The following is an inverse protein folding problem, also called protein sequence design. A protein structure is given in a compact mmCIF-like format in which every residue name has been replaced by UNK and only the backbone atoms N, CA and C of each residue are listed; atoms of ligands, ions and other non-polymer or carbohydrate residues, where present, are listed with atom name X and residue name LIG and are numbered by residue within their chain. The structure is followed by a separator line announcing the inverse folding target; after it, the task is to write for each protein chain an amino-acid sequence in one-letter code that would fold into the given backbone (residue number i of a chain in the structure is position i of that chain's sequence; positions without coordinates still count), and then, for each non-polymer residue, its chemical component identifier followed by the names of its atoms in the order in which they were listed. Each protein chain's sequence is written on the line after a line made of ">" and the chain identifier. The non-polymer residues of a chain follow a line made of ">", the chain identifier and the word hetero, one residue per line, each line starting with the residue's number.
data_IF_891340906089
#
_entry.id   IF_891340906089
#
_cell.length_a   1.000
_cell.length_b   1.000
_cell.length_c   1.000
_cell.angle_alpha   90.00
_cell.angle_beta   90.00
_cell.angle_gamma   90.00
#
_symmetry.space_group_name_H-M   'P 1'
#
loop_
_entity.id
_entity.type
_entity.pdbx_description
1 polymer ?
#
# COMPACT_ATOMS: atom_id res chain seq x y z
N UNK A 1 25.34 24.54 2.04
CA UNK A 1 24.71 23.67 1.17
C UNK A 1 23.77 23.93 0.54
N UNK A 2 23.43 23.93 -1.31
CA UNK A 2 22.31 25.34 -1.71
C UNK A 2 20.67 24.15 -1.16
N UNK A 3 19.90 24.53 -0.77
CA UNK A 3 18.31 23.50 -0.32
C UNK A 3 18.43 22.59 -1.97
N UNK A 4 18.73 23.04 -3.15
CA UNK A 4 18.79 22.02 -4.40
C UNK A 4 18.99 20.72 -4.30
N UNK A 5 20.60 20.73 -3.40
CA UNK A 5 21.55 19.76 -3.07
C UNK A 5 20.54 18.56 -2.05
N UNK A 6 19.72 19.18 -1.02
CA UNK A 6 18.83 18.41 -0.12
C UNK A 6 17.63 18.06 -0.41
N UNK A 7 17.45 18.53 -1.59
CA UNK A 7 16.21 17.88 -2.60
C UNK A 7 16.51 17.27 -3.64
N UNK A 8 17.74 17.04 -4.28
CA UNK A 8 17.90 15.97 -5.08
C UNK A 8 18.30 14.68 -4.08
N UNK A 9 18.63 14.90 -3.41
CA UNK A 9 19.15 13.33 -2.30
C UNK A 9 17.91 13.03 -1.62
N UNK A 10 16.59 13.78 -1.03
CA UNK A 10 15.16 13.23 -0.98
C UNK A 10 14.91 12.60 -2.29
N UNK A 11 14.51 13.10 -3.61
CA UNK A 11 14.28 12.65 -4.52
C UNK A 11 14.97 11.23 -4.84
N UNK A 12 16.62 11.24 -5.00
CA UNK A 12 17.35 10.31 -5.04
C UNK A 12 16.84 9.28 -4.37
N UNK A 13 16.66 9.23 -3.19
CA UNK A 13 16.61 7.87 -2.08
C UNK A 13 15.41 7.52 -2.89
N UNK A 14 14.23 8.25 -3.08
CA UNK A 14 12.87 7.41 -3.82
C UNK A 14 13.42 7.14 -4.81
N UNK A 15 14.20 7.67 -5.69
CA UNK A 15 14.46 6.88 -7.02
C UNK A 15 15.14 6.04 -6.98
N UNK A 16 16.21 5.94 -5.89
CA UNK A 16 17.14 4.77 -6.05
C UNK A 16 15.97 3.88 -5.12
N UNK A 17 14.93 3.47 -4.26
CA UNK A 17 14.65 2.89 -3.78
C UNK A 17 13.39 2.15 -5.26
N UNK A 18 12.75 3.03 -6.07
CA UNK A 18 11.70 2.55 -7.59
C UNK A 18 12.46 1.90 -8.40
N UNK A 19 14.09 1.99 -8.14
CA UNK A 19 14.88 1.64 -9.51
C UNK A 19 15.17 -0.23 -8.68
N UNK A 20 15.21 -0.01 -7.23
CA UNK A 20 15.53 -1.40 -6.64
C UNK A 20 14.19 -2.42 -6.93
N UNK A 21 12.83 -1.81 -6.87
CA UNK A 21 11.99 -2.06 -6.98
C UNK A 21 11.69 -3.04 -8.47
N UNK A 22 11.72 -2.15 -9.12
CA UNK A 22 11.53 -2.26 -10.70
C UNK A 22 12.90 -3.39 -10.82
N UNK A 23 13.77 -3.53 -10.60
CA UNK A 23 14.74 -5.22 -11.04
C UNK A 23 13.56 -6.48 -10.38
N UNK A 24 13.41 -6.45 -9.23
CA UNK A 24 12.50 -7.32 -8.65
C UNK A 24 10.81 -7.88 -9.51
N UNK A 25 10.68 -6.61 -10.13
CA UNK A 25 9.27 -7.13 -10.50
C UNK A 25 9.40 -7.77 -12.01
N UNK A 26 10.70 -6.91 -12.55
CA UNK A 26 10.83 -7.53 -14.08
C UNK A 26 11.40 -9.07 -14.40
N UNK A 27 12.05 -9.84 -13.10
CA UNK A 27 12.64 -11.13 -12.74
C UNK A 27 11.72 -12.10 -12.88
N UNK A 28 10.08 -12.36 -13.05
CA UNK A 28 9.51 -13.12 -13.33
C UNK A 28 8.11 -13.02 -13.87
N UNK A 29 8.83 -13.02 -15.33
CA UNK A 29 7.50 -12.50 -16.96
C UNK A 29 7.96 -14.28 -17.48
N UNK A 30 7.47 -15.66 -16.74
CA UNK A 30 6.99 -16.42 -17.42
C UNK A 30 5.71 -16.42 -18.04
N UNK A 31 5.79 -16.69 -19.82
CA UNK A 31 4.31 -16.38 -20.52
C UNK A 31 3.53 -17.24 -20.41
N UNK A 32 2.27 -16.47 -20.21
CA UNK A 32 0.96 -17.49 -20.07
C UNK A 32 0.61 -17.82 -21.32
N UNK A 33 0.71 -18.50 -22.59
CA UNK A 33 0.13 -18.77 -23.35
C UNK A 33 -1.59 -19.98 -23.13
N UNK A 34 -1.94 -18.96 -23.51
CA UNK A 34 -3.64 -19.49 -23.80
C UNK A 34 -3.61 -20.79 -23.94
N UNK A 35 -4.23 -22.01 -23.50
CA UNK A 35 -5.03 -22.96 -23.99
C UNK A 35 -6.11 -23.13 -24.85
N UNK A 36 -6.16 -23.47 -25.79
CA UNK A 36 -7.56 -23.57 -27.06
C UNK A 36 -8.45 -24.37 -26.29
N UNK A 37 -9.92 -23.79 -26.65
CA UNK A 37 -10.63 -23.44 -26.22
C UNK A 37 -11.55 -25.11 -26.85
N UNK A 38 -12.06 -26.11 -26.28
CA UNK A 38 -12.56 -27.36 -26.41
C UNK A 38 -14.37 -26.95 -26.22
N UNK A 39 -15.02 -26.86 -27.51
CA UNK A 39 -16.49 -26.67 -27.51
C UNK A 39 -17.03 -28.14 -27.37
N UNK A 40 -17.57 -28.41 -25.65
CA UNK A 40 -18.47 -29.10 -25.76
C UNK A 40 -19.78 -29.03 -25.67
N UNK A 41 -20.69 -30.07 -26.60
CA UNK A 41 -22.09 -30.13 -26.30
C UNK A 41 -22.89 -30.19 -24.78
N UNK A 42 -24.72 -30.03 -25.38
CA UNK A 42 -24.93 -30.15 -23.81
C UNK A 42 -25.24 -31.25 -23.55
N UNK A 43 -25.64 -31.47 -22.26
CA UNK A 43 -26.37 -32.41 -21.50
C UNK A 43 -26.55 -31.99 -20.04
N UNK A 44 -27.98 -32.43 -20.03
CA UNK A 44 -29.29 -32.73 -19.08
C UNK A 44 -29.28 -31.94 -18.29
N UNK A 45 -30.07 -31.66 -18.08
CA UNK A 45 -31.03 -30.64 -16.66
C UNK A 45 -31.10 -31.72 -15.32
N UNK A 46 -30.57 -31.06 -14.35
CA UNK A 46 -30.90 -31.61 -12.91
C UNK A 46 -31.10 -30.72 -12.40
N UNK A 47 -32.44 -30.18 -11.79
CA UNK A 47 -33.22 -29.70 -10.42
C UNK A 47 -32.89 -28.82 -9.67
N UNK A 48 -33.81 -27.53 -9.97
CA UNK A 48 -33.66 -26.23 -9.30
C UNK A 48 -33.16 -26.31 -7.70
N UNK A 49 -32.01 -26.40 -7.02
CA UNK A 49 -31.68 -25.52 -5.96
C UNK A 49 -31.51 -24.24 -6.27
N UNK A 50 -32.51 -23.52 -6.07
CA UNK A 50 -32.60 -21.98 -6.75
C UNK A 50 -31.41 -21.75 -5.20
N UNK A 51 -30.44 -21.53 -5.38
CA UNK A 51 -29.19 -20.61 -4.92
C UNK A 51 -30.03 -19.40 -4.97
N UNK A 52 -30.26 -18.72 -3.62
CA UNK A 52 -30.60 -17.06 -4.19
C UNK A 52 -29.31 -16.59 -4.05
N UNK A 53 -28.80 -16.15 -5.44
CA UNK A 53 -28.39 -15.56 -6.20
C UNK A 53 -27.97 -14.26 -5.14
N UNK A 54 -27.09 -14.39 -4.01
CA UNK A 54 -26.91 -13.20 -2.97
C UNK A 54 -26.94 -11.98 -4.02
N UNK A 55 -27.13 -10.60 -3.91
CA UNK A 55 -26.82 -9.56 -4.60
C UNK A 55 -25.33 -9.09 -4.69
N UNK A 56 -25.04 -8.75 -5.46
CA UNK A 56 -23.71 -7.91 -5.28
C UNK A 56 -22.98 -7.25 -4.40
N UNK A 57 -22.16 -8.22 -4.14
CA UNK A 57 -21.19 -7.55 -2.62
C UNK A 57 -20.60 -6.31 -3.02
N UNK A 58 -21.58 -5.23 -2.07
CA UNK A 58 -21.45 -3.97 -2.20
C UNK A 58 -20.18 -3.88 -1.50
N UNK A 59 -19.84 -4.28 -0.34
CA UNK A 59 -18.29 -4.37 0.17
C UNK A 59 -17.28 -4.18 -1.05
N UNK A 60 -17.54 -4.85 -1.94
CA UNK A 60 -16.62 -4.82 -3.12
C UNK A 60 -16.45 -3.72 -4.33
N UNK A 61 -18.09 -3.77 -5.04
CA UNK A 61 -18.63 -2.88 -5.86
C UNK A 61 -18.52 -1.27 -5.34
N UNK A 62 -18.62 -1.04 -4.70
CA UNK A 62 -18.35 0.38 -4.14
C UNK A 62 -17.16 1.12 -3.62
N UNK A 63 -16.18 -0.06 -3.82
CA UNK A 63 -14.46 -0.04 -3.49
C UNK A 63 -14.16 0.13 -5.14
N UNK A 64 -14.59 -0.90 -5.48
CA UNK A 64 -13.64 -0.97 -7.27
C UNK A 64 -14.78 -1.52 -8.25
N UNK A 65 -14.26 -1.32 -9.64
CA UNK A 65 -15.16 -1.40 -10.81
C UNK A 65 -15.36 -3.42 -10.97
N UNK A 66 -16.84 -3.73 -10.59
CA UNK A 66 -16.96 -4.67 -10.90
C UNK A 66 -16.78 -5.63 -11.69
N UNK A 67 -16.05 -4.68 -12.57
CA UNK A 67 -15.52 -5.50 -14.16
C UNK A 67 -13.59 -6.01 -14.13
N UNK A 68 -13.59 -5.32 -12.96
CA UNK A 68 -11.99 -4.97 -13.05
C UNK A 68 -11.44 -6.66 -12.22
N UNK A 69 -10.54 -6.88 -13.03
CA UNK A 69 -9.46 -8.28 -12.77
C UNK A 69 -9.72 -8.08 -10.76
N UNK A 70 -9.75 -6.71 -10.21
CA UNK A 70 -9.15 -6.72 -8.91
C UNK A 70 -10.62 -6.54 -8.24
N UNK A 71 -12.11 -6.92 -8.91
CA UNK A 71 -12.76 -7.56 -7.97
C UNK A 71 -13.19 -8.76 -7.86
N UNK A 72 -12.31 -9.34 -8.75
CA UNK A 72 -12.65 -10.93 -9.03
C UNK A 72 -11.37 -11.60 -7.82
N UNK A 73 -10.49 -10.56 -7.79
CA UNK A 73 -9.01 -11.29 -6.58
C UNK A 73 -10.00 -11.03 -5.54
N UNK A 74 -10.58 -9.41 -4.98
CA UNK A 74 -11.67 -9.50 -3.92
C UNK A 74 -12.56 -10.51 -3.52
N UNK A 75 -13.42 -11.55 -4.54
CA UNK A 75 -13.86 -12.13 -4.50
C UNK A 75 -13.74 -13.41 -4.08
N UNK A 76 -11.85 -14.03 -4.32
CA UNK A 76 -11.55 -15.32 -4.36
C UNK A 76 -10.79 -14.85 -2.63
N UNK A 77 -10.53 -13.82 -2.88
CA UNK A 77 -9.71 -13.23 -1.42
C UNK A 77 -11.26 -13.82 -0.09
N UNK A 78 -12.47 -13.32 -0.47
CA UNK A 78 -13.26 -13.56 0.21
C UNK A 78 -13.96 -14.75 0.62
N UNK A 79 -13.81 -16.26 -0.36
CA UNK A 79 -13.60 -17.16 -0.06
C UNK A 79 -12.74 -17.89 0.87
N UNK A 80 -11.89 -17.59 1.07
CA UNK A 80 -10.48 -17.88 1.53
C UNK A 80 -11.06 -17.27 2.88
N UNK A 81 -10.57 -16.31 3.19
CA UNK A 81 -11.40 -15.62 4.52
C UNK A 81 -12.61 -15.35 4.48
N UNK A 82 -13.30 -15.69 5.18
CA UNK A 82 -15.09 -15.37 5.20
C UNK A 82 -14.90 -13.82 6.02
N UNK A 83 -14.27 -13.77 6.94
CA UNK A 83 -14.60 -12.11 7.21
C UNK A 83 -13.50 -11.53 6.96
N UNK A 84 -12.14 -11.12 5.70
CA UNK A 84 -12.27 -10.23 5.45
C UNK A 84 -13.33 -9.34 4.49
N UNK A 85 -13.01 -8.32 5.07
CA UNK A 85 -14.30 -7.01 4.75
C UNK A 85 -13.21 -5.95 4.18
N UNK A 86 -13.06 -5.65 2.36
CA UNK A 86 -12.79 -4.47 1.82
C UNK A 86 -13.00 -3.50 2.98
N UNK A 87 -13.97 -2.70 3.05
CA UNK A 87 -14.15 -1.45 3.75
C UNK A 87 -13.65 -1.46 5.45
N UNK A 88 -13.28 -2.58 5.76
CA UNK A 88 -12.66 -2.66 7.08
C UNK A 88 -11.26 -2.97 6.86
N UNK A 89 -10.58 -3.37 5.62
CA UNK A 89 -9.40 -3.09 5.37
C UNK A 89 -9.01 -1.86 5.26
N UNK A 90 -9.56 -1.17 4.25
CA UNK A 90 -9.46 0.35 3.91
C UNK A 90 -9.16 1.45 5.34
N UNK A 91 -10.12 0.91 6.07
CA UNK A 91 -10.47 1.40 7.73
C UNK A 91 -9.23 1.55 8.66
N UNK A 92 -8.45 0.18 8.36
CA UNK A 92 -7.38 -0.49 8.89
C UNK A 92 -6.08 0.37 7.99
N UNK A 93 -5.98 0.52 6.46
CA UNK A 93 -4.79 1.24 6.28
C UNK A 93 -5.10 2.75 5.92
N UNK A 94 -6.44 3.07 6.33
CA UNK A 94 -5.76 4.62 7.07
C UNK A 94 -5.30 4.80 8.10
N UNK A 95 -5.70 4.10 9.28
CA UNK A 95 -5.03 3.97 10.70
C UNK A 95 -3.40 4.05 10.20
N UNK A 96 -2.94 3.00 9.65
CA UNK A 96 -1.87 2.57 9.69
C UNK A 96 -0.84 3.82 8.91
N UNK A 97 -1.68 3.99 7.55
CA UNK A 97 -1.41 5.70 7.07
C UNK A 97 -0.49 6.73 7.85
N UNK A 98 -1.51 7.28 8.79
CA UNK A 98 -1.04 7.76 9.99
C UNK A 98 0.52 7.43 10.63
N UNK A 99 -0.28 6.66 11.29
CA UNK A 99 0.99 5.93 12.01
C UNK A 99 2.09 5.98 11.59
N UNK A 100 2.15 5.27 10.16
CA UNK A 100 3.98 5.20 9.98
C UNK A 100 4.65 6.27 9.20
N UNK A 101 3.57 6.94 8.82
CA UNK A 101 3.75 8.44 7.96
C UNK A 101 4.83 8.69 9.43
N UNK A 102 3.97 9.22 10.49
CA UNK A 102 4.15 9.96 11.48
C UNK A 102 5.59 9.06 12.36
N UNK A 103 5.63 7.89 12.17
CA UNK A 103 7.00 7.40 12.36
C UNK A 103 8.33 7.56 11.54
N UNK A 104 8.06 7.66 10.70
CA UNK A 104 8.70 7.92 9.79
C UNK A 104 9.45 9.39 9.76
N UNK A 105 8.66 10.48 9.55
CA UNK A 105 8.73 11.36 9.96
C UNK A 105 9.63 12.07 11.75
N UNK A 106 9.32 11.57 12.10
CA UNK A 106 9.66 11.78 13.81
C UNK A 106 11.12 10.27 13.86
N UNK A 107 11.76 9.60 12.74
CA UNK A 107 12.40 8.97 13.17
C UNK A 107 12.63 7.82 14.26
N UNK A 108 11.24 7.22 14.01
CA UNK A 108 11.26 6.21 15.05
C UNK A 108 10.03 5.34 14.44
N UNK A 109 10.93 4.26 14.22
CA UNK A 109 9.47 3.08 14.05
C UNK A 109 9.31 2.10 14.58
N UNK A 110 9.59 1.99 15.79
CA UNK A 110 9.59 0.91 17.02
C UNK A 110 8.05 0.66 17.05
N UNK A 111 7.25 1.67 17.02
CA UNK A 111 5.70 1.33 17.43
C UNK A 111 4.97 0.34 15.86
N UNK A 112 5.73 0.96 15.02
CA UNK A 112 5.12 0.47 13.19
C UNK A 112 6.08 -0.93 12.73
N UNK A 113 7.01 -1.05 13.12
CA UNK A 113 7.79 -2.23 12.89
C UNK A 113 7.00 -3.54 12.44
N UNK A 114 5.92 -4.06 13.05
CA UNK A 114 5.01 -4.59 13.24
C UNK A 114 3.93 -4.66 11.70
N UNK A 115 3.95 -3.45 11.33
CA UNK A 115 2.96 -3.53 10.14
C UNK A 115 4.44 -3.04 8.80
N UNK A 116 5.38 -3.21 8.69
CA UNK A 116 6.22 -2.83 8.00
C UNK A 116 6.94 -4.34 7.24
N UNK A 117 6.68 -4.63 6.09
CA UNK A 117 7.51 -5.80 5.60
C UNK A 117 8.97 -5.17 5.39
N UNK A 118 10.12 -6.38 5.87
CA UNK A 118 11.61 -5.97 5.76
C UNK A 118 12.46 -5.08 4.69
N UNK A 119 11.98 -5.34 3.78
CA UNK A 119 12.27 -4.19 2.40
C UNK A 119 12.38 -2.80 2.78
N UNK A 120 10.71 -2.55 3.12
CA UNK A 120 10.14 -1.33 3.23
C UNK A 120 10.87 -0.50 4.83
N UNK A 121 10.91 -1.33 5.94
CA UNK A 121 11.96 -1.27 6.76
C UNK A 121 12.91 -0.88 6.78
N UNK A 122 13.95 -1.29 6.12
CA UNK A 122 14.83 -0.93 5.81
C UNK A 122 15.19 -0.07 4.97
N UNK A 123 14.18 0.14 4.05
CA UNK A 123 14.52 1.50 2.93
C UNK A 123 14.23 2.85 3.84
N UNK A 124 13.03 2.60 4.93
CA UNK A 124 12.95 3.45 5.95
C UNK A 124 14.18 4.32 7.46
N UNK A 125 14.71 2.87 7.19
CA UNK A 125 15.67 3.61 8.77
C UNK A 125 16.88 4.01 7.75
N UNK A 126 17.00 3.54 6.54
CA UNK A 126 18.44 4.76 5.75
C UNK A 126 17.91 5.26 5.77
N UNK A 127 17.08 6.38 5.54
CA UNK A 127 16.53 7.54 5.49
C UNK A 127 16.40 8.10 6.54
N UNK A 128 16.25 7.94 7.37
CA UNK A 128 16.08 7.98 9.14
C UNK A 128 18.10 8.06 9.78
N UNK A 129 17.86 7.33 9.49
CA UNK A 129 20.42 7.25 9.47
C UNK A 129 20.38 8.44 8.70
N UNK A 130 20.45 8.40 7.62
CA UNK A 130 21.02 9.49 6.97
C UNK A 130 20.28 11.05 7.01
N UNK A 131 19.28 10.98 7.65
CA UNK A 131 18.99 12.22 8.31
C UNK A 131 19.63 13.02 9.94
N UNK A 132 19.70 11.56 10.26
CA UNK A 132 20.76 11.37 11.83
C UNK A 132 22.10 11.83 11.27
N UNK A 133 22.81 11.47 10.63
CA UNK A 133 23.90 11.72 10.03
C UNK A 133 24.22 13.19 9.40
N UNK A 134 23.08 13.64 9.02
CA UNK A 134 23.42 15.06 8.82
C UNK A 134 22.76 16.03 9.75
N UNK A 135 22.69 15.64 10.67
CA UNK A 135 22.04 16.45 12.44
C UNK A 135 20.93 16.89 11.84
N UNK A 136 19.46 16.54 10.78
CA UNK A 136 18.51 16.98 10.59
C UNK A 136 17.51 16.36 11.05
N UNK A 137 16.91 17.39 11.72
CA UNK A 137 15.35 17.51 12.37
C UNK A 137 13.83 17.75 11.56
N UNK A 138 13.10 16.36 11.13
CA UNK A 138 12.14 16.16 10.81
C UNK A 138 11.02 17.15 12.24
N UNK A 139 9.80 17.66 11.71
CA UNK A 139 9.05 18.41 12.44
C UNK A 139 7.61 18.30 11.42
N UNK A 140 6.79 17.45 11.56
CA UNK A 140 5.97 17.20 10.89
C UNK A 140 4.41 17.31 11.76
N UNK A 141 3.28 17.72 11.15
CA UNK A 141 1.91 17.77 11.68
C UNK A 141 1.37 17.14 10.70
N UNK A 142 0.15 16.34 10.94
CA UNK A 142 -0.29 15.20 9.88
C UNK A 142 -1.96 16.11 10.48
N UNK A 143 -2.64 16.69 9.01
CA UNK A 143 -3.75 16.98 9.53
C UNK A 143 -4.97 15.81 9.13
N UNK A 144 -4.90 14.81 8.42
CA UNK A 144 -5.52 13.90 7.84
C UNK A 144 -5.28 13.73 6.50
N UNK A 145 -6.55 12.11 6.18
CA UNK A 145 -6.70 11.94 4.82
C UNK A 145 -7.65 12.52 4.17
N UNK A 146 -7.63 13.52 2.79
CA UNK A 146 -8.77 13.69 2.28
C UNK A 146 -9.40 12.81 1.26
N UNK A 147 -8.27 11.92 0.64
CA UNK A 147 -8.65 11.01 0.10
C UNK A 147 -8.43 9.86 0.20
N UNK A 148 -9.12 8.53 -0.15
CA UNK A 148 -8.66 7.02 0.22
C UNK A 148 -9.52 6.32 -1.18
N UNK A 149 -8.72 5.76 -1.81
CA UNK A 149 -9.46 4.97 -2.66
C UNK A 149 -8.53 3.31 -2.65
N UNK A 150 -8.95 2.35 -2.66
CA UNK A 150 -8.53 1.50 -3.11
C UNK A 150 -8.34 1.23 -5.06
N UNK A 151 -7.06 0.96 -5.64
CA UNK A 151 -6.91 1.08 -6.42
C UNK A 151 -6.59 -0.10 -7.52
N UNK A 152 -5.96 -1.22 -7.00
CA UNK A 152 -5.90 -2.60 -7.35
C UNK A 152 -5.66 -3.82 -6.19
N UNK A 153 -6.30 -4.75 -6.54
CA UNK A 153 -5.98 -6.29 -5.89
C UNK A 153 -5.71 -7.26 -6.30
N UNK A 154 -5.01 -8.02 -6.03
CA UNK A 154 -4.17 -9.11 -6.44
C UNK A 154 -4.17 -10.04 -5.43
N UNK A 155 -4.32 -11.49 -6.09
CA UNK A 155 -4.52 -12.35 -4.97
C UNK A 155 -4.10 -13.62 -5.67
N UNK A 156 -3.19 -14.05 -5.32
CA UNK A 156 -2.39 -15.54 -5.72
C UNK A 156 -2.64 -16.92 -4.88
N UNK A 157 -3.76 -17.52 -5.55
CA UNK A 157 -4.26 -18.79 -4.84
C UNK A 157 -3.61 -19.85 -4.52
N UNK A 158 -2.60 -19.97 -4.98
CA UNK A 158 -1.67 -20.94 -4.79
C UNK A 158 -0.77 -20.84 -3.32
N UNK A 159 -0.03 -19.45 -2.99
CA UNK A 159 0.49 -18.98 -1.93
C UNK A 159 -0.31 -18.73 -1.07
N UNK A 160 -1.57 -18.21 -1.81
CA UNK A 160 -2.90 -17.72 -0.77
C UNK A 160 -2.31 -15.60 -0.31
N UNK A 161 -1.35 -15.33 -0.68
CA UNK A 161 -1.14 -13.89 -0.45
C UNK A 161 -1.80 -13.30 -1.13
N UNK A 162 -2.43 -11.96 -0.44
CA UNK A 162 -2.87 -11.19 -1.41
C UNK A 162 -2.26 -9.72 -1.20
N UNK A 163 -2.35 -8.87 -2.37
CA UNK A 163 -1.54 -7.48 -2.53
C UNK A 163 -3.04 -6.38 -2.77
N UNK A 164 -3.18 -5.43 -1.89
CA UNK A 164 -4.15 -4.47 -2.15
C UNK A 164 -3.46 -3.23 -2.03
N UNK A 165 -3.30 -2.66 -3.25
CA UNK A 165 -2.73 -1.10 -3.40
C UNK A 165 -3.50 0.05 -2.95
N UNK A 166 -3.46 0.48 -2.09
CA UNK A 166 -4.39 2.08 -2.11
C UNK A 166 -4.04 3.33 -2.25
N UNK A 167 -4.25 4.21 -2.42
CA UNK A 167 -4.33 5.82 -3.19
C UNK A 167 -4.41 6.36 -1.69
N UNK A 168 -3.97 7.16 -1.56
CA UNK A 168 -4.35 8.24 -0.36
C UNK A 168 -3.92 9.52 -0.87
N UNK A 169 -4.48 10.83 -0.30
CA UNK A 169 -4.19 12.08 -0.82
C UNK A 169 -4.24 12.77 0.98
N UNK A 170 -3.12 12.58 1.34
CA UNK A 170 -2.75 13.33 2.84
C UNK A 170 -2.43 14.13 3.20
N UNK A 171 -2.98 14.72 3.97
CA UNK A 171 -2.18 16.49 4.04
C UNK A 171 -1.90 16.70 5.60
N UNK A 172 -0.37 17.52 5.26
CA UNK A 172 0.41 17.56 6.26
C UNK A 172 1.11 18.77 6.03
N UNK A 173 2.15 19.31 7.40
CA UNK A 173 3.04 20.73 6.83
C UNK A 173 4.14 19.98 8.04
N UNK A 174 5.31 20.00 7.36
CA UNK A 174 6.41 19.43 7.91
C UNK A 174 7.48 20.48 7.52
N UNK A 175 8.57 20.47 8.37
CA UNK A 175 9.81 21.78 8.20
C UNK A 175 10.93 20.84 8.77
N UNK A 176 12.45 20.63 7.91
CA UNK A 176 13.58 20.54 8.11
C UNK A 176 13.88 21.48 8.88
N UNK A 177 14.89 21.25 10.15
CA UNK A 177 15.51 22.01 10.64
C UNK A 177 17.45 21.27 10.70
N UNK A 178 17.71 22.42 10.58
CA UNK A 178 19.41 22.11 11.36
C UNK A 178 19.91 22.07 12.89
N UNK A 179 21.29 21.58 12.98
CA UNK A 179 21.27 21.50 14.50
C UNK A 179 21.27 22.41 15.47
N UNK A 180 21.42 23.55 15.04
CA UNK A 180 20.89 24.80 15.41
C UNK A 180 19.84 25.16 15.48
N UNK A 181 19.08 24.76 15.12
CA UNK A 181 17.31 24.47 15.25
C UNK A 181 16.80 25.46 14.21
N UNK A 182 17.76 25.93 12.93
CA UNK A 182 17.36 26.90 12.15
C UNK A 182 16.35 26.08 10.98
N UNK A 183 15.36 26.45 10.05
CA UNK A 183 14.52 25.81 9.71
C UNK A 183 15.54 25.89 8.36
N UNK A 184 15.92 24.78 7.41
CA UNK A 184 16.60 24.98 6.43
C UNK A 184 15.61 24.36 5.13
N UNK A 185 13.93 23.98 5.65
CA UNK A 185 13.24 23.48 4.54
C UNK A 185 11.79 23.72 4.99
N UNK A 186 10.69 23.53 4.21
CA UNK A 186 9.42 23.62 4.22
C UNK A 186 9.25 24.97 4.88
N UNK A 187 7.76 25.15 5.33
CA UNK A 187 6.82 25.44 6.05
C UNK A 187 5.87 25.12 6.95
N UNK A 188 6.17 25.61 8.24
CA UNK A 188 4.95 25.13 9.30
C UNK A 188 3.68 25.51 9.61
N UNK A 189 3.68 26.61 8.67
CA UNK A 189 2.07 27.77 8.23
C UNK A 189 1.46 26.64 7.36
N UNK A 190 2.09 26.19 6.36
CA UNK A 190 2.01 25.53 4.92
C UNK A 190 1.66 24.36 4.93
N UNK A 191 0.23 23.76 4.45
CA UNK A 191 -0.61 22.00 5.02
C UNK A 191 -0.19 22.18 3.17
N UNK A 192 0.77 21.11 2.90
CA UNK A 192 0.54 20.49 2.00
C UNK A 192 0.13 18.65 1.48
N UNK A 193 -0.09 18.71 0.14
CA UNK A 193 -1.04 17.70 -0.57
C UNK A 193 0.19 17.02 -1.19
N UNK A 194 0.06 15.94 0.16
CA UNK A 194 0.38 13.85 -0.30
C UNK A 194 -0.08 13.33 -1.46
N UNK A 195 0.29 12.90 -2.23
CA UNK A 195 -0.44 11.82 -2.47
C UNK A 195 0.44 10.45 -3.18
N UNK A 196 -0.02 9.36 -1.80
CA UNK A 196 1.01 8.74 -2.18
C UNK A 196 -0.16 7.07 -2.52
N UNK A 197 0.59 6.23 -3.28
CA UNK A 197 0.26 4.71 -3.35
C UNK A 197 0.76 3.94 -2.43
N UNK A 198 -0.21 2.72 -1.57
CA UNK A 198 0.80 2.03 -0.78
C UNK A 198 0.33 1.12 -1.33
N UNK A 199 0.98 -0.37 -0.47
CA UNK A 199 0.82 -1.78 -1.36
C UNK A 199 0.69 -2.51 0.16
N UNK A 200 -0.21 -3.00 0.55
CA UNK A 200 -0.39 -3.97 1.67
C UNK A 200 -0.18 -5.50 1.13
N UNK A 201 0.40 -6.41 1.91
CA UNK A 201 0.47 -7.86 1.51
C UNK A 201 -0.12 -8.81 2.46
N UNK A 202 -0.76 -9.41 2.17
CA UNK A 202 -0.99 -10.68 3.80
C UNK A 202 -1.54 -12.14 3.37
N UNK A 203 -0.88 -12.66 4.07
CA UNK A 203 -1.19 -14.25 4.07
C UNK A 203 -2.09 -15.01 4.62
N UNK A 204 -3.50 -15.35 3.49
CA UNK A 204 -4.63 -15.10 4.22
C UNK A 204 -4.85 -16.55 4.93
N UNK A 205 -3.87 -17.47 4.55
CA UNK A 205 -3.65 -18.41 5.37
C UNK A 205 -2.91 -18.55 6.16
N UNK A 206 -2.53 -17.57 7.23
CA UNK A 206 -2.04 -17.07 8.34
C UNK A 206 -2.96 -16.62 9.33
N UNK A 207 -3.38 -17.19 10.53
CA UNK A 207 -3.76 -16.58 11.70
C UNK A 207 -3.37 -15.42 11.88
N UNK A 208 -2.50 -14.71 11.19
CA UNK A 208 -1.98 -13.18 11.79
C UNK A 208 -3.24 -12.36 10.83
N UNK A 209 -4.02 -11.48 11.51
CA UNK A 209 -4.51 -10.48 11.21
C UNK A 209 -4.25 -9.47 10.55
N UNK A 210 -3.06 -9.25 10.40
CA UNK A 210 -2.13 -7.89 10.17
C UNK A 210 -1.97 -8.14 8.55
N UNK A 211 -1.84 -6.89 7.81
CA UNK A 211 -1.72 -6.40 6.47
C UNK A 211 -0.01 -5.85 6.72
N UNK A 212 0.92 -6.07 6.05
CA UNK A 212 2.12 -5.90 5.98
C UNK A 212 2.43 -4.69 4.92
N UNK A 213 3.06 -3.53 4.89
CA UNK A 213 3.36 -2.35 3.86
C UNK A 213 4.66 -3.02 3.47
N UNK A 214 4.45 -3.38 1.78
CA UNK A 214 5.25 -3.98 1.42
C UNK A 214 6.12 -3.07 0.01
N UNK A 215 5.30 -1.69 -0.24
CA UNK A 215 5.48 -0.77 -1.10
C UNK A 215 4.72 0.17 -0.81
N UNK A 216 5.76 1.16 -1.11
CA UNK A 216 5.49 2.78 -1.26
C UNK A 216 5.97 3.45 -2.83
N UNK A 217 4.77 3.97 -3.09
CA UNK A 217 5.27 4.96 -4.42
C UNK A 217 4.45 6.36 -4.09
N UNK A 218 4.89 8.09 -4.72
CA UNK A 218 4.24 9.16 -4.55
C UNK A 218 4.22 9.40 -6.40
#
# INVERSE_FOLDING_TARGET
>A
MSPAIIEILVLAGIAIFLVLRLKNVLGTREGFEKPPLQESSPSKKNRDFRVIDGGEDTDITDNIDKKSPSADSLARMKKVDNGFLVNEFLSGARSAYEMILMAFENGDLKEVEVFLDADVQDAFQQVINMRAEKKLKVVAEFYGIRELSLKSADFDEKTKIAELSVAFTGELSSVVKNEEGEIIEGDAKQVKRQKDTWTFSRDLSSTDPNWLLVATSS
#
